data_IF_698963992768
#
_entry.id   IF_698963992768
#
_cell.length_a   1.000
_cell.length_b   1.000
_cell.length_c   1.000
_cell.angle_alpha   90.00
_cell.angle_beta   90.00
_cell.angle_gamma   90.00
#
_symmetry.space_group_name_H-M   'P 1'
#
loop_
_entity.id
_entity.type
_entity.pdbx_description
1 polymer ?
#
# COMPACT_ATOMS: atom_id res chain seq x y z
N UNK A 1 -17.19 -21.30 -38.89
CA UNK A 1 -16.73 -21.00 -38.22
C UNK A 1 -15.70 -22.60 -37.88
N UNK A 2 -14.08 -22.34 -37.64
CA UNK A 2 -13.80 -23.20 -37.31
C UNK A 2 -13.83 -23.88 -35.46
N UNK A 3 -14.14 -24.78 -35.14
CA UNK A 3 -14.18 -24.95 -33.76
C UNK A 3 -12.79 -25.41 -33.55
N UNK A 4 -12.13 -24.78 -32.25
CA UNK A 4 -11.01 -24.67 -31.43
C UNK A 4 -11.33 -25.83 -30.49
N UNK A 5 -10.59 -26.80 -30.25
CA UNK A 5 -10.69 -27.78 -28.99
C UNK A 5 -9.74 -27.78 -27.75
N UNK A 6 -9.81 -27.43 -27.23
CA UNK A 6 -9.14 -27.32 -25.86
C UNK A 6 -9.47 -28.85 -25.37
N UNK A 7 -8.16 -29.71 -25.05
CA UNK A 7 -8.21 -30.89 -24.22
C UNK A 7 -6.78 -30.48 -22.71
N UNK A 8 -8.46 -30.76 -21.56
CA UNK A 8 -7.52 -30.50 -20.56
C UNK A 8 -7.37 -32.55 -19.49
N UNK A 9 -6.35 -32.13 -18.61
CA UNK A 9 -6.44 -33.63 -18.39
C UNK A 9 -7.10 -33.07 -16.48
N UNK A 10 -7.92 -34.41 -16.51
CA UNK A 10 -8.34 -34.75 -15.08
C UNK A 10 -8.22 -35.84 -14.49
N UNK A 11 -8.00 -35.78 -13.13
CA UNK A 11 -7.45 -36.99 -12.56
C UNK A 11 -9.05 -37.65 -12.69
N UNK A 12 -8.48 -38.74 -12.13
CA UNK A 12 -9.96 -40.34 -12.52
C UNK A 12 -10.91 -40.10 -11.63
N UNK A 13 -10.62 -39.93 -10.06
CA UNK A 13 -11.70 -38.96 -9.24
C UNK A 13 -12.54 -37.97 -9.71
N UNK A 14 -11.70 -36.76 -10.05
CA UNK A 14 -12.54 -35.71 -10.73
C UNK A 14 -13.36 -35.91 -11.15
N UNK A 15 -12.98 -37.12 -12.83
CA UNK A 15 -13.78 -37.17 -13.69
C UNK A 15 -14.94 -38.60 -13.00
N UNK A 16 -14.52 -38.66 -12.03
CA UNK A 16 -16.14 -39.95 -12.14
C UNK A 16 -16.86 -38.83 -10.84
N UNK A 17 -16.44 -37.75 -10.10
CA UNK A 17 -17.07 -37.11 -9.65
C UNK A 17 -18.02 -35.93 -10.93
N UNK A 18 -16.82 -35.45 -11.90
CA UNK A 18 -17.87 -34.53 -13.07
C UNK A 18 -18.87 -35.25 -13.71
N UNK A 19 -18.64 -37.01 -14.00
CA UNK A 19 -20.19 -37.76 -14.44
C UNK A 19 -21.31 -37.94 -13.51
N UNK A 20 -20.88 -37.90 -11.91
CA UNK A 20 -21.97 -38.23 -10.78
C UNK A 20 -23.00 -37.03 -11.22
N UNK A 21 -22.21 -35.97 -11.30
CA UNK A 21 -22.39 -34.48 -11.04
C UNK A 21 -23.51 -34.47 -12.24
N UNK A 22 -23.08 -34.82 -13.51
CA UNK A 22 -23.42 -34.67 -14.99
C UNK A 22 -25.02 -35.77 -15.09
N UNK A 23 -25.15 -36.62 -14.16
CA UNK A 23 -26.07 -37.62 -14.45
C UNK A 23 -27.37 -36.88 -13.29
N UNK A 24 -26.91 -36.52 -12.19
CA UNK A 24 -28.13 -36.00 -11.36
C UNK A 24 -28.23 -35.03 -12.25
N UNK A 25 -28.33 -34.06 -12.90
CA UNK A 25 -28.40 -33.10 -13.64
C UNK A 25 -28.58 -33.10 -14.83
N UNK A 26 -28.80 -34.95 -15.34
CA UNK A 26 -28.97 -35.16 -16.68
C UNK A 26 -28.66 -34.33 -17.90
N UNK A 27 -26.97 -34.49 -17.99
CA UNK A 27 -26.68 -33.02 -18.80
C UNK A 27 -25.20 -34.29 -19.38
N UNK A 28 -24.79 -34.25 -20.50
CA UNK A 28 -23.50 -34.42 -20.75
C UNK A 28 -22.20 -34.35 -19.97
N UNK A 29 -21.34 -34.86 -19.59
CA UNK A 29 -20.09 -34.88 -18.85
C UNK A 29 -19.24 -33.39 -19.17
N UNK A 30 -19.05 -33.50 -20.68
CA UNK A 30 -18.32 -32.38 -21.04
C UNK A 30 -19.01 -31.18 -21.09
N UNK A 31 -20.56 -31.04 -21.54
CA UNK A 31 -21.35 -29.88 -21.15
C UNK A 31 -21.27 -29.38 -19.76
N UNK A 32 -21.10 -30.01 -18.71
CA UNK A 32 -21.16 -29.77 -17.62
C UNK A 32 -19.79 -29.12 -17.31
N UNK A 33 -18.79 -29.55 -17.28
CA UNK A 33 -17.48 -29.34 -17.84
C UNK A 33 -17.31 -27.98 -18.31
N UNK A 34 -17.94 -27.50 -19.60
CA UNK A 34 -17.80 -26.15 -20.20
C UNK A 34 -18.82 -25.49 -19.71
N UNK A 35 -19.67 -25.56 -18.91
CA UNK A 35 -20.33 -24.94 -18.07
C UNK A 35 -19.63 -24.34 -16.66
N UNK A 36 -19.14 -25.02 -16.34
CA UNK A 36 -18.43 -24.63 -14.89
C UNK A 36 -16.70 -23.79 -15.31
N UNK A 37 -16.50 -24.39 -16.27
CA UNK A 37 -15.51 -23.46 -16.60
C UNK A 37 -15.87 -22.15 -17.19
N UNK A 38 -16.62 -21.98 -17.82
CA UNK A 38 -17.32 -20.57 -18.40
C UNK A 38 -17.75 -19.73 -16.72
N UNK A 39 -18.15 -20.38 -15.91
CA UNK A 39 -19.18 -20.13 -14.72
C UNK A 39 -17.71 -19.30 -13.73
N UNK A 40 -16.48 -20.20 -13.74
CA UNK A 40 -15.12 -20.04 -12.95
C UNK A 40 -14.19 -19.10 -13.64
N UNK A 41 -14.51 -19.10 -15.24
CA UNK A 41 -13.72 -17.72 -15.28
C UNK A 41 -14.35 -16.28 -15.05
N UNK A 42 -15.76 -16.29 -15.29
CA UNK A 42 -16.37 -15.38 -15.30
C UNK A 42 -16.21 -14.84 -13.45
N UNK A 43 -16.21 -15.41 -12.72
CA UNK A 43 -16.51 -15.79 -11.28
C UNK A 43 -14.32 -15.30 -11.11
N UNK A 44 -13.65 -15.45 -11.30
CA UNK A 44 -12.48 -14.91 -11.27
C UNK A 44 -12.01 -13.69 -11.88
N UNK A 45 -12.31 -13.06 -13.02
CA UNK A 45 -12.50 -12.01 -13.59
C UNK A 45 -13.51 -10.60 -12.24
N UNK A 46 -14.51 -11.55 -11.91
CA UNK A 46 -15.43 -10.81 -11.15
C UNK A 46 -14.29 -10.57 -9.49
N UNK A 47 -13.79 -11.17 -8.82
CA UNK A 47 -12.58 -11.29 -7.86
C UNK A 47 -11.86 -10.80 -8.26
N UNK A 48 -11.41 -10.99 -9.24
CA UNK A 48 -10.11 -10.05 -9.39
C UNK A 48 -10.27 -8.81 -9.86
N UNK A 49 -11.22 -8.27 -10.59
CA UNK A 49 -11.51 -6.69 -10.48
C UNK A 49 -12.01 -6.00 -8.60
N UNK A 50 -12.74 -7.01 -8.24
CA UNK A 50 -12.69 -6.40 -6.60
C UNK A 50 -11.58 -6.55 -5.88
N UNK A 51 -10.82 -7.44 -6.03
CA UNK A 51 -9.11 -7.28 -5.42
C UNK A 51 -8.53 -6.40 -5.79
N UNK A 52 -8.31 -5.89 -7.21
CA UNK A 52 -7.80 -4.29 -7.95
C UNK A 52 -8.47 -3.46 -7.48
N UNK A 53 -9.62 -2.85 -6.86
CA UNK A 53 -10.28 -2.01 -6.57
C UNK A 53 -10.12 -1.88 -4.84
N UNK A 54 -10.18 -2.76 -4.04
CA UNK A 54 -9.16 -3.26 -2.91
C UNK A 54 -8.00 -2.80 -2.55
N UNK A 55 -6.97 -3.22 -3.38
CA UNK A 55 -5.50 -2.77 -3.67
C UNK A 55 -5.92 -1.19 -3.67
N UNK A 56 -6.12 -0.34 -4.57
CA UNK A 56 -6.25 1.03 -4.89
C UNK A 56 -6.71 2.23 -3.77
N UNK A 57 -8.05 1.08 -3.18
CA UNK A 57 -8.18 1.60 -2.41
C UNK A 57 -7.33 1.62 -0.86
N UNK A 58 -6.86 0.56 -0.73
CA UNK A 58 -5.79 0.52 0.18
C UNK A 58 -4.40 1.26 -0.15
N UNK A 59 -4.29 1.68 -1.41
CA UNK A 59 -2.91 2.64 -1.31
C UNK A 59 -3.61 3.89 -1.33
N UNK A 60 -4.83 4.36 -1.34
CA UNK A 60 -4.82 5.67 -1.40
C UNK A 60 -5.27 5.52 -0.05
N UNK A 61 -5.22 4.77 1.19
CA UNK A 61 -5.81 5.12 2.41
C UNK A 61 -4.21 4.90 3.29
N UNK A 62 -3.14 4.40 2.79
CA UNK A 62 -2.01 4.65 3.17
C UNK A 62 -0.91 5.61 2.78
N UNK A 63 -1.29 6.37 1.55
CA UNK A 63 -1.17 7.92 1.33
C UNK A 63 -1.58 8.82 2.29
N UNK A 64 -2.67 8.95 2.41
CA UNK A 64 -3.24 9.44 3.56
C UNK A 64 -3.15 9.50 4.91
N UNK A 65 -2.62 8.10 5.23
CA UNK A 65 -2.10 8.13 6.66
C UNK A 65 -0.86 8.95 6.59
N UNK A 66 -0.10 8.47 5.29
CA UNK A 66 1.43 9.05 5.55
C UNK A 66 1.56 10.40 5.64
N UNK A 67 0.20 11.56 4.90
CA UNK A 67 0.47 12.20 5.17
C UNK A 67 -0.15 13.24 6.41
N UNK A 68 -1.24 12.58 6.87
CA UNK A 68 -1.55 12.69 8.36
C UNK A 68 -0.20 12.25 9.32
N UNK A 69 0.86 11.48 9.17
CA UNK A 69 1.79 11.36 9.86
C UNK A 69 2.55 12.15 9.94
N UNK A 70 3.19 12.67 8.60
CA UNK A 70 3.87 14.01 8.12
C UNK A 70 3.30 15.15 8.93
N UNK A 71 2.17 15.53 8.92
CA UNK A 71 1.83 16.74 9.45
C UNK A 71 1.49 16.95 10.81
N UNK A 72 1.31 15.70 11.41
CA UNK A 72 1.23 15.48 13.34
C UNK A 72 2.88 15.18 13.94
N UNK A 73 3.99 14.80 13.05
CA UNK A 73 5.28 15.24 13.01
C UNK A 73 5.70 16.59 13.16
N UNK A 74 5.27 17.43 11.93
CA UNK A 74 5.58 18.73 12.23
C UNK A 74 5.12 19.75 12.77
N UNK A 75 3.55 19.14 13.46
CA UNK A 75 3.00 20.17 14.94
C UNK A 75 3.62 19.65 15.86
N UNK A 76 4.13 18.13 16.03
CA UNK A 76 4.83 17.90 17.55
C UNK A 76 6.18 19.05 17.70
N UNK A 77 7.12 18.60 16.23
CA UNK A 77 7.99 19.19 16.17
C UNK A 77 7.74 20.78 16.59
N UNK A 78 6.91 21.50 15.78
CA UNK A 78 6.40 23.13 16.06
C UNK A 78 6.14 23.12 17.49
N UNK A 79 5.48 22.51 17.97
CA UNK A 79 4.91 22.03 19.75
C UNK A 79 6.27 22.15 20.47
N UNK A 80 6.96 21.63 20.40
CA UNK A 80 8.22 21.32 20.93
C UNK A 80 9.22 22.97 21.28
N UNK A 81 9.19 23.28 19.94
CA UNK A 81 9.64 24.57 19.59
C UNK A 81 9.26 25.40 20.21
N UNK A 82 7.82 25.81 19.93
CA UNK A 82 7.05 26.53 20.93
C UNK A 82 7.31 26.74 22.28
N UNK A 83 7.11 25.68 22.96
CA UNK A 83 7.93 25.40 24.41
C UNK A 83 8.93 25.37 24.94
N UNK A 84 9.98 25.47 23.87
CA UNK A 84 11.27 26.05 23.90
C UNK A 84 10.98 27.65 24.18
N UNK A 85 10.31 28.49 23.96
CA UNK A 85 10.30 29.29 24.03
C UNK A 85 9.74 30.08 25.09
N UNK A 86 10.61 31.22 26.18
CA UNK A 86 9.75 31.36 27.48
C UNK A 86 8.64 32.39 27.38
N UNK A 87 7.73 32.00 28.14
CA UNK A 87 6.56 32.77 28.07
C UNK A 87 6.85 34.09 27.91
N UNK A 88 5.94 34.84 27.40
CA UNK A 88 5.62 36.23 27.30
C UNK A 88 6.87 37.03 26.04
N UNK A 89 7.71 36.09 25.64
CA UNK A 89 8.78 36.51 24.29
C UNK A 89 8.19 35.86 22.88
N UNK A 90 7.15 35.20 22.90
CA UNK A 90 6.80 34.87 21.61
C UNK A 90 6.30 35.59 20.51
N UNK A 91 6.29 36.99 21.13
CA UNK A 91 6.04 37.93 19.73
C UNK A 91 7.36 39.17 20.28
N UNK A 92 8.68 39.07 20.78
CA UNK A 92 9.48 39.83 20.86
C UNK A 92 10.85 38.88 20.21
N UNK A 93 10.61 37.82 19.66
CA UNK A 93 11.47 36.89 19.00
C UNK A 93 11.88 37.39 17.20
N UNK A 94 12.96 37.70 16.75
CA UNK A 94 13.61 38.26 15.95
C UNK A 94 12.97 37.42 14.52
N UNK A 95 12.38 37.85 13.35
CA UNK A 95 11.96 36.84 12.00
C UNK A 95 13.25 36.00 11.87
N UNK A 96 14.35 36.60 11.48
CA UNK A 96 15.48 35.73 11.23
C UNK A 96 15.85 34.36 12.59
N UNK A 97 15.73 34.39 13.14
CA UNK A 97 15.07 33.29 14.44
C UNK A 97 14.14 32.71 13.92
N UNK A 98 12.61 32.89 13.95
CA UNK A 98 11.71 32.21 13.46
C UNK A 98 11.77 31.51 12.37
N UNK A 99 12.63 32.04 11.08
CA UNK A 99 12.85 31.10 9.86
C UNK A 99 13.71 30.34 10.08
N UNK A 100 15.25 30.50 11.23
CA UNK A 100 16.22 29.04 11.77
C UNK A 100 15.31 28.50 12.44
N UNK A 101 14.45 28.47 13.25
CA UNK A 101 13.71 27.65 13.97
C UNK A 101 12.95 26.97 12.73
N UNK A 102 12.20 26.91 11.83
CA UNK A 102 11.44 26.50 11.03
C UNK A 102 12.30 25.81 9.88
N UNK A 103 13.79 26.35 9.60
CA UNK A 103 14.80 25.49 8.96
C UNK A 103 15.23 24.37 9.86
N UNK A 104 15.49 24.39 11.16
CA UNK A 104 15.25 23.17 12.19
C UNK A 104 14.26 22.08 12.24
N UNK A 105 13.27 22.56 12.22
CA UNK A 105 11.82 21.63 11.96
C UNK A 105 12.34 20.88 10.81
N UNK A 106 12.16 21.87 9.62
CA UNK A 106 12.25 21.19 8.40
C UNK A 106 13.12 20.25 8.01
N UNK A 107 14.21 20.41 8.93
CA UNK A 107 15.91 19.37 8.56
C UNK A 107 15.63 18.17 9.37
N UNK A 108 14.81 18.45 10.60
CA UNK A 108 14.51 17.44 11.92
C UNK A 108 13.67 16.37 11.20
N UNK A 109 12.29 17.00 10.44
CA UNK A 109 11.47 15.87 9.90
C UNK A 109 11.99 15.49 8.76
N UNK A 110 12.66 16.17 8.18
CA UNK A 110 13.84 15.51 6.42
C UNK A 110 14.34 14.11 7.44
N UNK A 111 15.27 14.37 8.40
CA UNK A 111 16.41 13.15 8.75
C UNK A 111 15.36 12.12 9.59
N UNK A 112 14.08 12.40 10.10
CA UNK A 112 12.87 11.44 10.48
C UNK A 112 12.84 9.94 9.24
N UNK A 113 12.34 11.15 8.48
CA UNK A 113 12.09 10.49 7.11
C UNK A 113 13.25 9.41 6.41
N UNK A 114 14.32 10.28 6.54
CA UNK A 114 15.50 9.24 6.25
C UNK A 114 15.96 8.16 6.86
N UNK A 115 15.73 8.24 8.55
CA UNK A 115 15.80 7.49 9.65
C UNK A 115 14.84 6.43 9.65
N UNK A 116 13.77 6.41 9.30
CA UNK A 116 12.34 5.87 8.52
C UNK A 116 12.98 4.74 7.70
N UNK A 117 13.19 5.18 6.65
CA UNK A 117 13.45 4.33 5.47
C UNK A 117 15.03 3.50 5.84
N UNK A 118 15.61 4.06 5.97
CA UNK A 118 17.42 3.63 6.84
C UNK A 118 16.83 2.22 7.39
N UNK A 119 15.81 2.33 8.00
CA UNK A 119 15.24 1.03 9.42
C UNK A 119 14.71 0.27 8.12
N UNK A 120 13.47 0.23 7.37
CA UNK A 120 13.28 -0.67 6.43
C UNK A 120 13.95 -0.89 5.72
N UNK A 121 15.30 -0.65 5.13
CA UNK A 121 16.04 -0.98 4.20
C UNK A 121 17.11 -1.61 4.96
N UNK A 122 16.99 -1.47 6.19
CA UNK A 122 18.12 -2.15 7.05
C UNK A 122 19.58 -1.72 6.92
N UNK A 123 19.71 -0.54 6.19
CA UNK A 123 20.98 0.32 6.16
C UNK A 123 20.75 1.81 6.44
N UNK A 124 21.57 1.71 7.54
CA UNK A 124 21.91 3.52 8.35
C UNK A 124 23.11 3.73 8.27
N UNK A 125 23.06 3.96 6.82
CA UNK A 125 24.21 5.19 6.27
C UNK A 125 24.76 6.11 7.36
N UNK A 126 25.73 5.87 8.14
CA UNK A 126 26.64 7.05 8.89
C UNK A 126 27.40 7.87 8.59
N UNK A 127 27.94 8.12 7.35
CA UNK A 127 28.50 8.64 6.54
C UNK A 127 28.03 9.48 6.10
N UNK A 128 27.50 10.65 5.69
CA UNK A 128 27.06 11.92 5.19
C UNK A 128 26.79 12.78 6.37
N UNK A 129 28.27 12.66 7.10
CA UNK A 129 28.66 14.03 8.38
C UNK A 129 28.33 15.41 7.51
N UNK A 130 27.96 16.37 8.47
CA UNK A 130 27.60 17.47 7.97
C UNK A 130 29.18 18.23 7.30
N UNK A 131 29.24 18.67 6.00
CA UNK A 131 30.26 19.48 5.50
C UNK A 131 29.25 20.93 6.01
N UNK A 132 29.27 21.71 7.26
CA UNK A 132 28.64 23.09 7.08
C UNK A 132 29.96 23.46 6.29
N UNK A 133 29.68 24.07 5.28
CA UNK A 133 30.78 25.14 4.57
C UNK A 133 30.33 26.26 4.88
N UNK A 134 31.57 26.92 5.63
CA UNK A 134 31.36 28.36 5.82
C UNK A 134 31.19 28.61 4.48
#
# INVERSE_FOLDING_TARGET
>A
MTQKSVHFRVQWDEYEHLCAEAQKRKIAPMALAKMIHRESMAGYDRRHEVLLEEIEQLRASVATLQALVSKTAVFAAGAVAAAAIPPGMATSIPEGMKDQVRGHISASVREGRRIDRAFDDGRFDTERGDVASN
#
